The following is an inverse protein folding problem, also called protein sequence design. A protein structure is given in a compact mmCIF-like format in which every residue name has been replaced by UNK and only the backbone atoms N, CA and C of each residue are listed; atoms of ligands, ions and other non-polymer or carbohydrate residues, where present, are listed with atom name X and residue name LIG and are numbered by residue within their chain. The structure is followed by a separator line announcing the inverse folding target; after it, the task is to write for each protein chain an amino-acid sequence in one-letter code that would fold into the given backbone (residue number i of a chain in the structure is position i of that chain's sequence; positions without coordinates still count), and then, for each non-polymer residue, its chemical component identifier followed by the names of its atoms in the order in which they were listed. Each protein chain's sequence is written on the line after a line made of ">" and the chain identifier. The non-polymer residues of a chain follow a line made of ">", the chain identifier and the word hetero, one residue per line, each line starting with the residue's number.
data_IF_481784982790
#
_entry.id   IF_481784982790
#
_cell.length_a   1.000
_cell.length_b   1.000
_cell.length_c   1.000
_cell.angle_alpha   90.00
_cell.angle_beta   90.00
_cell.angle_gamma   90.00
#
_symmetry.space_group_name_H-M   'P 1'
#
loop_
_entity.id
_entity.type
_entity.pdbx_description
1 polymer ?
#
# COMPACT_ATOMS: atom_id res chain seq x y z
N UNK A 1 -20.45 23.92 37.43
CA UNK A 1 -21.17 22.59 35.88
C UNK A 1 -20.38 21.66 35.72
N UNK A 2 -21.62 20.80 35.32
CA UNK A 2 -21.08 19.04 35.13
C UNK A 2 -20.07 19.16 33.68
N UNK A 3 -19.28 19.42 33.75
CA UNK A 3 -18.73 19.13 32.77
C UNK A 3 -18.14 17.15 32.18
N UNK A 4 -18.55 16.97 31.33
CA UNK A 4 -18.28 16.02 30.90
C UNK A 4 -16.00 15.71 30.69
N UNK A 5 -15.37 14.82 31.03
CA UNK A 5 -14.23 14.55 30.31
C UNK A 5 -13.83 15.29 28.96
N UNK A 6 -15.13 14.82 27.53
CA UNK A 6 -14.31 15.61 26.62
C UNK A 6 -14.46 16.98 27.11
N UNK A 7 -15.43 17.94 27.08
CA UNK A 7 -15.65 19.44 27.81
C UNK A 7 -14.34 20.12 28.62
N UNK A 8 -13.99 18.97 29.40
CA UNK A 8 -12.44 19.27 30.18
C UNK A 8 -11.24 19.62 29.16
N UNK A 9 -11.51 18.29 28.50
CA UNK A 9 -10.03 18.77 27.11
C UNK A 9 -10.46 19.52 26.21
N UNK A 10 -11.59 20.20 26.12
CA UNK A 10 -12.11 21.06 24.69
C UNK A 10 -11.22 22.18 25.57
N UNK A 11 -11.44 22.49 26.97
CA UNK A 11 -11.41 23.86 27.56
C UNK A 11 -9.65 23.84 27.68
N UNK A 12 -9.13 22.57 27.81
CA UNK A 12 -7.42 22.33 28.13
C UNK A 12 -6.82 22.77 26.67
N UNK A 13 -7.34 22.48 25.10
CA UNK A 13 -7.47 22.71 24.06
C UNK A 13 -7.09 24.30 23.32
N UNK A 14 -8.54 25.07 24.01
CA UNK A 14 -9.12 26.38 24.46
C UNK A 14 -7.81 27.27 24.95
N UNK A 15 -7.47 26.65 26.00
CA UNK A 15 -6.30 26.99 27.22
C UNK A 15 -5.03 26.71 26.48
N UNK A 16 -4.67 25.83 25.45
CA UNK A 16 -3.25 25.95 24.89
C UNK A 16 -3.28 27.25 23.75
N UNK A 17 -4.57 26.88 22.47
CA UNK A 17 -4.75 28.21 21.71
C UNK A 17 -4.59 29.88 22.07
N UNK A 18 -5.61 29.68 23.52
CA UNK A 18 -4.67 31.06 23.88
C UNK A 18 -3.71 31.52 24.35
N UNK A 19 -3.40 30.33 24.96
CA UNK A 19 -1.86 30.69 24.92
C UNK A 19 -0.97 31.25 23.64
N UNK A 20 -1.21 30.47 22.53
CA UNK A 20 -0.87 30.44 21.44
C UNK A 20 -0.82 31.84 20.38
N UNK A 21 -2.33 32.00 20.92
CA UNK A 21 -2.46 33.59 19.90
C UNK A 21 -1.57 34.61 21.10
N UNK A 22 -1.50 34.90 22.55
CA UNK A 22 -0.97 35.47 23.28
C UNK A 22 0.08 35.69 23.14
N UNK A 23 1.15 34.30 22.34
CA UNK A 23 2.82 34.89 21.78
C UNK A 23 2.33 35.32 20.89
N UNK A 24 1.75 34.55 19.54
CA UNK A 24 1.83 35.56 18.14
C UNK A 24 1.17 37.47 18.34
N UNK A 25 0.72 36.90 19.10
CA UNK A 25 0.54 38.69 18.96
C UNK A 25 1.32 39.22 20.04
N UNK A 26 2.59 39.04 20.33
CA UNK A 26 3.64 39.66 20.97
C UNK A 26 4.72 39.56 19.63
N UNK A 27 4.92 38.84 18.36
CA UNK A 27 5.56 39.07 17.34
C UNK A 27 6.26 37.47 17.33
N UNK A 28 5.73 36.39 18.25
CA UNK A 28 6.47 35.25 18.22
C UNK A 28 6.05 34.24 17.19
N UNK A 29 6.85 33.97 16.41
CA UNK A 29 6.53 32.93 15.74
C UNK A 29 6.08 31.25 16.40
N UNK A 30 5.00 30.65 16.03
CA UNK A 30 4.78 29.50 16.59
C UNK A 30 5.41 28.37 16.48
N UNK A 31 5.18 27.65 17.25
CA UNK A 31 5.83 26.26 17.28
C UNK A 31 4.78 25.07 16.62
N UNK A 32 5.08 23.73 16.96
CA UNK A 32 4.42 23.13 16.35
C UNK A 32 3.03 22.88 17.08
N UNK A 33 2.87 22.22 18.59
CA UNK A 33 2.12 22.75 19.86
C UNK A 33 1.02 23.86 19.60
N UNK A 34 2.17 25.03 19.23
CA UNK A 34 1.06 26.08 19.38
C UNK A 34 0.14 26.02 18.02
N UNK A 35 0.49 26.07 16.41
CA UNK A 35 -0.26 25.61 15.84
C UNK A 35 -1.09 24.72 15.71
N UNK A 36 -0.74 23.90 16.18
CA UNK A 36 -1.80 22.62 16.10
C UNK A 36 -2.97 23.33 17.20
N UNK A 37 -2.94 23.66 18.01
CA UNK A 37 -3.57 24.23 19.39
C UNK A 37 -4.74 25.15 18.52
N UNK A 38 -4.52 26.44 18.08
CA UNK A 38 -4.72 27.38 17.41
C UNK A 38 -5.50 26.96 16.31
N UNK A 39 -4.67 26.31 15.35
CA UNK A 39 -5.67 25.64 14.23
C UNK A 39 -7.08 24.96 14.68
N UNK A 40 -7.01 24.25 15.61
CA UNK A 40 -7.60 22.93 15.77
C UNK A 40 -8.86 23.86 16.65
N UNK A 41 -8.94 25.13 17.40
CA UNK A 41 -9.34 26.03 18.46
C UNK A 41 -10.50 27.02 17.32
N UNK A 42 -9.42 26.97 16.40
CA UNK A 42 -10.12 28.08 15.32
C UNK A 42 -11.31 27.07 14.67
N UNK A 43 -11.52 25.77 14.59
CA UNK A 43 -12.28 24.89 14.56
C UNK A 43 -13.57 24.71 15.25
N UNK A 44 -13.19 24.31 16.52
CA UNK A 44 -14.35 24.16 17.36
C UNK A 44 -14.67 25.72 17.39
N UNK A 45 -14.42 27.17 17.24
CA UNK A 45 -15.13 28.18 18.00
C UNK A 45 -15.76 28.54 16.48
N UNK A 46 -15.48 28.19 15.30
CA UNK A 46 -16.38 28.43 14.01
C UNK A 46 -17.05 27.22 13.89
N UNK A 47 -17.29 25.95 14.47
CA UNK A 47 -18.61 25.03 15.06
C UNK A 47 -19.74 26.05 15.95
N UNK A 48 -18.73 26.10 16.74
CA UNK A 48 -19.67 27.20 17.81
C UNK A 48 -20.49 28.08 17.33
N UNK A 49 -19.89 29.13 16.50
CA UNK A 49 -20.74 29.88 15.85
C UNK A 49 -21.45 29.62 14.47
N UNK A 50 -22.11 28.01 14.80
CA UNK A 50 -22.95 27.70 13.99
C UNK A 50 -22.04 27.78 12.16
N UNK A 51 -20.57 27.39 11.71
CA UNK A 51 -20.68 27.44 10.40
C UNK A 51 -20.71 26.23 10.14
N UNK A 52 -20.96 25.96 8.94
CA UNK A 52 -20.31 24.73 8.40
C UNK A 52 -18.80 23.80 8.18
N UNK A 53 -18.82 22.94 8.46
CA UNK A 53 -17.96 21.66 8.58
C UNK A 53 -16.88 22.56 7.86
N UNK A 54 -17.35 22.88 6.34
CA UNK A 54 -16.35 22.71 5.33
C UNK A 54 -16.07 23.81 5.14
N UNK A 55 -16.45 25.17 6.03
CA UNK A 55 -16.51 26.34 5.95
C UNK A 55 -15.32 26.83 7.18
N UNK A 56 -15.50 25.31 8.23
CA UNK A 56 -14.66 25.87 9.46
C UNK A 56 -13.38 24.83 8.94
N UNK A 57 -13.33 24.16 8.37
CA UNK A 57 -11.93 23.61 7.77
C UNK A 57 -11.14 24.59 7.15
N UNK A 58 -11.96 25.59 6.06
CA UNK A 58 -11.26 26.34 5.56
C UNK A 58 -10.67 27.82 6.36
N UNK A 59 -11.61 27.69 7.47
CA UNK A 59 -11.04 29.11 8.40
C UNK A 59 -9.78 28.42 8.40
N UNK A 60 -9.70 27.26 9.02
CA UNK A 60 -8.47 26.63 9.98
C UNK A 60 -7.19 26.83 8.91
N UNK A 61 -7.44 26.73 7.66
CA UNK A 61 -6.22 26.42 6.98
C UNK A 61 -6.27 27.90 6.51
N UNK A 62 -6.60 28.84 6.47
CA UNK A 62 -6.49 30.09 6.96
C UNK A 62 -5.87 31.25 8.18
N UNK A 63 -5.75 30.67 9.05
CA UNK A 63 -5.86 31.47 10.23
C UNK A 63 -4.41 31.70 10.49
N UNK A 64 -3.29 30.54 10.00
CA UNK A 64 -1.88 30.63 9.74
C UNK A 64 -1.15 30.76 8.97
N UNK A 65 -0.43 31.62 8.40
CA UNK A 65 0.96 31.97 7.28
C UNK A 65 2.16 31.40 7.62
N UNK A 66 3.32 30.77 6.56
CA UNK A 66 4.20 30.80 6.86
C UNK A 66 5.13 31.58 8.08
N UNK A 67 4.81 33.04 7.84
CA UNK A 67 5.49 33.75 8.26
C UNK A 67 4.79 33.85 9.94
N UNK A 68 3.90 32.85 10.29
CA UNK A 68 3.49 32.83 12.01
C UNK A 68 3.95 31.81 12.48
N UNK A 69 4.57 30.74 12.07
CA UNK A 69 5.30 29.68 12.48
C UNK A 69 6.45 29.48 12.18
N UNK A 70 7.36 29.24 13.15
CA UNK A 70 8.82 28.46 13.44
C UNK A 70 8.91 28.04 11.37
N UNK A 71 10.57 27.88 11.39
CA UNK A 71 10.87 27.42 9.89
C UNK A 71 10.73 25.58 10.43
N UNK A 72 10.18 25.10 9.32
CA UNK A 72 9.83 23.35 9.49
C UNK A 72 8.52 23.34 10.12
N UNK A 73 7.86 24.40 10.43
CA UNK A 73 6.51 23.77 11.64
C UNK A 73 5.25 22.55 10.24
N UNK A 74 5.80 23.76 8.80
CA UNK A 74 4.68 23.57 7.53
C UNK A 74 4.98 22.15 7.67
N UNK A 75 5.97 21.51 7.85
CA UNK A 75 6.54 20.36 7.20
C UNK A 75 5.91 19.15 8.14
N UNK A 76 5.75 19.14 9.41
CA UNK A 76 5.64 18.89 10.42
C UNK A 76 4.07 18.86 10.75
N UNK A 77 3.03 20.02 10.80
CA UNK A 77 2.00 19.92 10.69
C UNK A 77 1.19 19.72 9.20
N UNK A 78 1.47 18.23 9.25
CA UNK A 78 1.16 17.85 7.61
C UNK A 78 -0.89 18.04 7.84
N UNK A 79 -1.48 17.69 9.07
CA UNK A 79 -2.86 17.10 9.16
C UNK A 79 -3.20 17.81 11.06
N UNK A 80 -4.32 18.26 11.23
CA UNK A 80 -5.15 18.38 12.34
C UNK A 80 -6.22 17.92 12.22
N UNK A 81 -6.25 17.15 13.47
CA UNK A 81 -7.58 16.54 13.64
C UNK A 81 -8.40 16.88 14.73
N UNK A 82 -9.81 17.02 14.90
CA UNK A 82 -10.48 17.77 16.23
C UNK A 82 -11.51 17.34 15.79
N UNK A 83 -12.51 17.29 16.83
CA UNK A 83 -14.03 16.93 16.99
C UNK A 83 -14.60 18.06 17.52
N UNK A 84 -15.32 18.71 16.90
CA UNK A 84 -15.94 20.17 17.30
C UNK A 84 -17.61 19.69 17.24
N UNK A 85 -18.09 20.47 18.37
CA UNK A 85 -20.23 20.06 18.30
C UNK A 85 -20.55 21.13 17.16
N UNK A 86 -20.58 20.47 16.35
CA UNK A 86 -22.02 21.43 15.33
C UNK A 86 -23.53 21.66 15.76
N UNK A 87 -24.10 22.93 15.08
CA UNK A 87 -25.75 22.58 15.02
C UNK A 87 -26.07 21.38 14.42
N UNK A 88 -25.64 20.35 13.85
CA UNK A 88 -25.80 19.16 13.81
C UNK A 88 -25.52 17.70 14.54
N UNK A 89 -24.37 18.05 15.82
CA UNK A 89 -24.17 17.50 16.46
C UNK A 89 -22.43 17.23 16.24
N UNK A 90 -21.78 16.20 16.45
CA UNK A 90 -20.14 15.91 16.82
C UNK A 90 -20.24 15.27 15.62
N UNK A 91 -18.88 16.34 14.75
CA UNK A 91 -18.59 15.87 13.82
C UNK A 91 -16.50 15.65 13.90
N UNK A 92 -16.09 15.12 12.85
CA UNK A 92 -14.80 14.94 12.74
C UNK A 92 -14.54 15.27 11.61
N UNK A 93 -13.24 17.03 12.17
CA UNK A 93 -12.77 17.87 11.16
C UNK A 93 -11.33 17.55 10.82
N UNK A 94 -11.08 17.24 10.09
CA UNK A 94 -9.62 17.00 8.97
C UNK A 94 -9.03 17.73 8.83
N UNK A 95 -8.32 19.02 8.75
CA UNK A 95 -7.58 19.81 8.68
C UNK A 95 -6.18 19.09 7.89
N UNK A 96 -6.49 19.21 6.55
CA UNK A 96 -5.10 18.65 5.79
C UNK A 96 -4.25 19.71 5.34
N UNK A 97 -3.13 19.77 5.33
CA UNK A 97 -2.28 21.06 4.94
C UNK A 97 -2.79 22.40 5.58
N UNK A 98 -2.39 22.44 6.77
CA UNK A 98 -3.05 23.82 6.89
C UNK A 98 -2.06 24.86 7.18
N UNK A 99 -1.24 24.72 7.07
CA UNK A 99 0.33 25.94 6.73
C UNK A 99 0.69 25.49 5.31
N UNK A 100 0.93 26.56 4.57
CA UNK A 100 1.37 26.51 3.39
C UNK A 100 3.02 27.06 3.20
N UNK A 101 3.85 26.89 3.04
CA UNK A 101 5.04 27.33 2.58
C UNK A 101 6.63 26.14 3.36
N UNK A 102 6.64 24.86 3.71
CA UNK A 102 7.56 23.69 3.88
C UNK A 102 8.46 24.34 3.44
N UNK A 103 9.59 23.37 4.11
CA UNK A 103 11.24 23.52 3.72
C UNK A 103 11.30 22.72 2.79
N UNK A 104 10.42 21.59 2.30
CA UNK A 104 11.04 20.35 1.38
C UNK A 104 11.83 19.64 2.32
N UNK A 105 13.39 19.45 1.04
CA UNK A 105 14.29 18.21 1.16
C UNK A 105 15.25 19.20 2.62
N UNK A 106 14.71 20.10 2.65
CA UNK A 106 15.45 20.65 4.22
C UNK A 106 14.20 21.04 5.53
N UNK A 107 12.95 19.92 5.47
CA UNK A 107 12.53 19.79 6.43
C UNK A 107 12.62 18.88 7.42
N UNK A 108 12.41 18.68 9.03
CA UNK A 108 12.68 17.82 9.74
C UNK A 108 12.36 16.62 9.29
N UNK A 109 13.16 15.74 9.49
CA UNK A 109 12.90 14.28 8.67
C UNK A 109 12.83 14.16 6.89
N UNK A 110 12.96 14.90 6.51
CA UNK A 110 12.80 15.12 5.01
C UNK A 110 13.89 13.47 4.49
N UNK A 111 13.51 12.94 3.66
CA UNK A 111 14.13 11.85 3.08
C UNK A 111 14.90 12.52 2.06
N UNK A 112 15.96 12.15 1.71
CA UNK A 112 17.03 12.75 0.99
C UNK A 112 17.30 11.33 -0.20
N UNK A 113 17.02 10.73 -1.20
CA UNK A 113 16.76 9.63 -1.49
C UNK A 113 18.17 10.03 -2.66
N UNK A 114 18.61 8.58 -2.66
CA UNK A 114 19.82 8.77 -3.87
C UNK A 114 19.41 8.88 -5.22
N UNK A 115 20.22 9.70 -5.94
CA UNK A 115 19.86 10.18 -7.19
C UNK A 115 20.06 8.49 -8.21
N UNK A 116 18.58 8.20 -8.41
CA UNK A 116 18.50 6.78 -9.41
C UNK A 116 19.72 6.59 -11.05
N UNK A 117 20.97 6.29 -10.28
CA UNK A 117 21.81 5.82 -11.53
C UNK A 117 22.17 4.62 -11.58
N UNK A 118 22.22 4.05 -10.17
CA UNK A 118 22.05 2.35 -9.97
C UNK A 118 21.57 1.67 -8.50
N UNK A 119 19.94 1.12 -9.11
CA UNK A 119 19.79 0.13 -7.70
C UNK A 119 19.91 -1.04 -8.52
N UNK A 120 20.72 -1.34 -8.83
CA UNK A 120 20.23 -3.38 -9.23
C UNK A 120 19.16 -3.45 -7.93
N UNK A 121 18.21 -3.82 -8.92
CA UNK A 121 16.55 -4.37 -8.59
C UNK A 121 16.78 -4.95 -7.17
N UNK A 122 16.38 -4.19 -5.85
CA UNK A 122 16.12 -4.63 -4.92
C UNK A 122 15.00 -5.62 -4.70
N UNK A 123 14.36 -6.02 -5.66
CA UNK A 123 12.86 -6.33 -5.52
C UNK A 123 11.73 -5.58 -5.21
N UNK A 124 12.17 -4.48 -5.07
CA UNK A 124 10.91 -2.85 -4.98
C UNK A 124 10.17 -2.07 -5.90
N UNK A 125 10.61 -2.98 -7.41
CA UNK A 125 10.45 -2.55 -8.16
C UNK A 125 8.94 -3.44 -8.60
N UNK A 126 8.01 -2.79 -9.53
CA UNK A 126 7.14 -3.64 -10.58
C UNK A 126 7.73 -5.09 -10.74
N UNK A 127 7.49 -5.97 -10.30
CA UNK A 127 7.76 -7.20 -10.32
C UNK A 127 7.72 -7.60 -12.24
N UNK A 128 8.28 -8.22 -12.98
CA UNK A 128 7.99 -8.09 -13.96
C UNK A 128 6.77 -9.31 -14.38
N UNK A 129 6.44 -9.03 -15.64
CA UNK A 129 4.80 -9.82 -15.40
C UNK A 129 5.40 -11.44 -15.94
N UNK A 130 5.58 -12.42 -15.66
CA UNK A 130 5.73 -13.84 -16.26
C UNK A 130 4.51 -14.14 -17.52
N UNK A 131 3.42 -13.49 -17.02
CA UNK A 131 2.29 -13.77 -17.45
C UNK A 131 1.38 -11.93 -18.31
N UNK A 132 0.68 -12.16 -19.10
CA UNK A 132 -0.14 -11.12 -19.26
C UNK A 132 -2.14 -11.67 -19.24
N UNK A 133 -2.88 -10.79 -18.73
CA UNK A 133 -4.22 -11.41 -18.94
C UNK A 133 -4.92 -10.46 -19.14
N UNK A 134 -5.85 -10.20 -19.95
CA UNK A 134 -7.22 -9.57 -19.89
C UNK A 134 -8.05 -10.22 -19.13
N UNK A 135 -8.59 -9.04 -17.95
CA UNK A 135 -9.31 -9.46 -16.96
C UNK A 135 -10.94 -8.48 -16.93
N UNK A 136 -11.83 -9.21 -17.29
CA UNK A 136 -13.32 -8.38 -17.41
C UNK A 136 -14.22 -8.60 -16.38
N UNK A 137 -14.25 -7.26 -15.38
CA UNK A 137 -15.37 -7.50 -14.29
C UNK A 137 -16.98 -7.51 -14.85
N UNK A 138 -17.45 -8.76 -14.87
CA UNK A 138 -19.14 -8.48 -15.09
C UNK A 138 -19.98 -8.47 -14.20
N UNK A 139 -19.25 -8.15 -12.81
CA UNK A 139 -20.30 -7.24 -11.27
C UNK A 139 -20.86 -6.23 -11.60
N UNK A 140 -22.17 -5.96 -10.75
CA UNK A 140 -22.51 -4.30 -10.92
C UNK A 140 -21.60 -3.93 -10.23
N UNK A 141 -20.74 -3.97 -9.42
CA UNK A 141 -19.76 -3.74 -8.27
C UNK A 141 -17.98 -4.09 -8.82
N UNK A 142 -17.64 -2.60 -8.32
CA UNK A 142 -16.51 -3.30 -8.12
C UNK A 142 -15.64 -3.65 -7.94
N UNK A 143 -14.32 -4.74 -8.17
CA UNK A 143 -13.90 -5.64 -7.52
C UNK A 143 -12.33 -5.24 -7.59
N UNK A 144 -11.91 -5.35 -5.80
CA UNK A 144 -9.99 -4.83 -6.00
C UNK A 144 -9.40 -6.32 -5.72
N UNK A 145 -8.35 -6.79 -6.26
CA UNK A 145 -7.37 -7.70 -5.79
C UNK A 145 -6.28 -7.50 -5.50
N UNK A 146 -5.73 -7.79 -4.20
CA UNK A 146 -4.31 -7.40 -3.69
C UNK A 146 -3.15 -8.17 -4.28
N UNK A 147 -1.72 -7.83 -4.26
CA UNK A 147 -0.73 -7.98 -4.74
C UNK A 147 -0.67 -9.25 -4.44
N UNK A 148 -0.82 -10.03 -3.53
CA UNK A 148 -0.40 -11.37 -3.24
C UNK A 148 -1.34 -12.37 -3.00
N UNK A 149 -2.84 -12.19 -3.62
CA UNK A 149 -3.91 -12.79 -3.81
C UNK A 149 -4.07 -14.12 -4.69
N UNK A 150 -3.76 -15.45 -4.67
CA UNK A 150 -3.92 -16.35 -5.50
C UNK A 150 -4.89 -15.57 -6.63
N UNK A 151 -4.65 -15.48 -7.50
CA UNK A 151 -5.60 -15.00 -8.79
C UNK A 151 -6.37 -15.72 -9.12
N UNK A 152 -6.12 -17.00 -9.17
CA UNK A 152 -7.01 -18.07 -9.69
C UNK A 152 -8.37 -17.78 -8.91
N UNK A 153 -8.42 -18.01 -8.17
CA UNK A 153 -9.62 -17.80 -7.00
C UNK A 153 -10.02 -16.13 -6.69
N UNK A 154 -9.48 -15.24 -7.34
CA UNK A 154 -10.13 -14.28 -7.35
C UNK A 154 -11.70 -14.37 -7.45
N UNK A 155 -12.29 -12.90 -7.18
CA UNK A 155 -14.27 -13.43 -7.60
C UNK A 155 -14.40 -13.98 -8.77
N UNK A 156 -15.61 -15.08 -8.58
CA UNK A 156 -16.07 -15.63 -9.71
C UNK A 156 -16.66 -14.81 -10.86
N UNK A 157 -16.86 -13.80 -10.70
CA UNK A 157 -17.45 -12.61 -11.76
C UNK A 157 -16.50 -11.70 -12.44
N UNK A 158 -15.27 -12.05 -12.18
CA UNK A 158 -14.20 -11.76 -12.86
C UNK A 158 -13.58 -12.94 -13.84
N UNK A 159 -14.09 -12.49 -15.53
CA UNK A 159 -14.23 -12.92 -16.44
C UNK A 159 -12.56 -13.23 -16.76
N UNK A 160 -11.61 -14.16 -17.32
CA UNK A 160 -10.21 -14.33 -17.77
C UNK A 160 -9.96 -15.84 -17.56
N UNK A 161 -8.58 -16.06 -18.49
CA UNK A 161 -8.30 -17.66 -18.46
C UNK A 161 -8.06 -18.00 -17.06
N UNK A 162 -9.12 -18.85 -16.42
CA UNK A 162 -8.45 -19.14 -15.26
C UNK A 162 -7.29 -20.12 -14.77
N UNK A 163 -7.44 -21.32 -15.76
CA UNK A 163 -6.36 -22.34 -16.04
C UNK A 163 -5.15 -21.58 -16.04
N UNK A 164 -4.67 -20.72 -16.96
CA UNK A 164 -3.27 -19.86 -17.33
C UNK A 164 -3.37 -19.01 -16.00
N UNK A 165 -4.18 -18.58 -15.22
CA UNK A 165 -3.89 -17.82 -13.79
C UNK A 165 -3.35 -18.70 -12.17
N UNK A 166 -3.71 -19.94 -12.65
CA UNK A 166 -3.50 -21.30 -11.62
C UNK A 166 -1.69 -20.83 -10.56
N UNK A 167 -2.14 -20.70 -9.64
CA UNK A 167 -0.60 -20.67 -9.05
C UNK A 167 0.27 -18.94 -9.02
N UNK A 168 -0.30 -18.54 -9.38
CA UNK A 168 -0.09 -17.18 -9.90
C UNK A 168 -0.24 -15.73 -8.81
N UNK A 169 -0.34 -15.12 -8.70
CA UNK A 169 -0.64 -13.66 -8.25
C UNK A 169 -0.18 -12.19 -8.83
N UNK A 170 -0.71 -10.92 -8.78
CA UNK A 170 -0.71 -10.16 -9.45
C UNK A 170 1.15 -9.38 -9.39
N UNK A 171 1.46 -8.99 -10.11
CA UNK A 171 2.79 -8.68 -10.73
C UNK A 171 2.44 -7.09 -10.45
N UNK A 172 2.31 -6.90 -8.97
CA UNK A 172 2.00 -5.23 -8.54
C UNK A 172 3.02 -5.14 -7.42
N UNK A 173 3.44 -4.17 -6.60
CA UNK A 173 4.20 -3.55 -5.88
C UNK A 173 3.01 -4.64 -4.40
N UNK A 174 4.42 -4.85 -3.87
CA UNK A 174 3.57 -5.88 -2.49
C UNK A 174 2.51 -4.87 -1.41
N UNK A 175 1.65 -5.03 -0.75
CA UNK A 175 0.64 -4.11 -0.41
C UNK A 175 -0.45 -3.59 -1.11
N UNK A 176 -0.13 -3.19 -2.77
CA UNK A 176 -1.02 -2.70 -3.41
C UNK A 176 -2.32 -3.88 -4.55
N UNK A 177 -2.65 -2.99 -5.02
CA UNK A 177 -3.96 -3.68 -5.29
C UNK A 177 -4.24 -3.10 -6.61
N UNK A 178 -4.90 -4.29 -7.82
CA UNK A 178 -5.40 -3.95 -8.90
C UNK A 178 -7.00 -3.27 -8.46
N UNK A 179 -7.92 -2.21 -9.03
CA UNK A 179 -9.37 -2.41 -9.28
C UNK A 179 -9.78 -2.47 -10.76
N UNK A 180 -10.96 -3.08 -10.30
CA UNK A 180 -12.21 -3.08 -11.91
C UNK A 180 -13.10 -2.43 -11.64
N UNK A 181 -13.44 -1.75 -12.08
CA UNK A 181 -15.16 -0.94 -12.09
C UNK A 181 -15.71 -2.21 -12.72
N UNK A 182 -17.16 -1.82 -12.75
CA UNK A 182 -17.94 -3.00 -13.03
C UNK A 182 -18.42 -2.70 -14.67
N UNK A 183 -18.50 -3.56 -15.10
CA UNK A 183 -17.71 -3.70 -16.50
C UNK A 183 -16.70 -3.30 -17.09
N UNK A 184 -15.57 -3.07 -16.49
CA UNK A 184 -14.17 -2.53 -17.28
C UNK A 184 -13.77 -3.96 -17.71
N UNK A 185 -12.62 -3.64 -18.79
CA UNK A 185 -11.75 -4.70 -19.45
C UNK A 185 -10.29 -4.41 -18.94
N UNK A 186 -8.90 -4.85 -18.33
CA UNK A 186 -8.07 -4.10 -17.80
C UNK A 186 -6.82 -5.78 -18.65
N UNK A 187 -5.93 -5.10 -18.53
CA UNK A 187 -4.66 -6.26 -19.30
C UNK A 187 -3.86 -6.01 -17.79
N UNK A 188 -3.69 -7.62 -17.56
CA UNK A 188 -2.58 -7.26 -16.14
C UNK A 188 -1.64 -7.77 -15.79
N UNK A 189 -0.69 -7.76 -15.39
CA UNK A 189 0.82 -9.11 -15.44
C UNK A 189 0.83 -9.65 -13.79
N UNK A 190 0.65 -10.86 -14.67
CA UNK A 190 1.20 -11.70 -13.27
C UNK A 190 2.31 -12.76 -12.87
N UNK A 191 2.50 -13.06 -12.21
CA UNK A 191 3.36 -13.79 -11.58
C UNK A 191 3.63 -15.10 -10.86
N UNK A 192 4.24 -15.97 -10.52
CA UNK A 192 4.43 -17.41 -10.63
C UNK A 192 4.23 -16.60 -8.47
N UNK A 193 3.55 -17.53 -7.50
CA UNK A 193 3.61 -17.67 -6.12
C UNK A 193 5.12 -18.29 -5.56
N UNK A 194 5.91 -17.78 -5.07
CA UNK A 194 7.18 -18.00 -5.02
C UNK A 194 7.27 -19.47 -3.36
N UNK A 195 8.23 -19.38 -2.67
CA UNK A 195 8.31 -20.43 -1.88
C UNK A 195 7.96 -21.58 -2.06
N UNK A 196 7.27 -22.17 -1.26
CA UNK A 196 6.63 -23.57 -1.22
C UNK A 196 5.41 -23.86 -1.88
N UNK A 197 4.91 -22.51 -2.32
CA UNK A 197 3.98 -23.08 -3.61
C UNK A 197 2.50 -23.96 -2.81
N UNK A 198 2.28 -22.82 -1.64
CA UNK A 198 1.37 -23.96 -0.71
C UNK A 198 0.25 -22.26 -0.66
N UNK A 199 -1.19 -22.95 -1.41
CA UNK A 199 -2.18 -21.68 -1.52
C UNK A 199 -3.17 -22.11 -0.59
N UNK A 200 -3.92 -21.35 0.88
CA UNK A 200 -4.37 -21.67 1.87
C UNK A 200 -5.13 -20.52 2.22
N UNK A 201 -6.47 -20.39 2.73
CA UNK A 201 -7.10 -19.86 2.50
C UNK A 201 -8.52 -19.11 1.35
N UNK A 202 -7.62 -18.11 0.74
CA UNK A 202 -8.33 -17.50 -0.23
C UNK A 202 -9.88 -17.66 -0.44
N UNK A 203 -10.30 -18.69 -1.42
CA UNK A 203 -11.75 -19.59 -1.79
C UNK A 203 -11.85 -20.94 -1.51
N UNK A 204 -10.95 -21.52 -1.16
CA UNK A 204 -10.71 -22.95 -0.89
C UNK A 204 -10.71 -23.50 -1.87
N UNK A 205 -10.22 -23.20 -2.69
CA UNK A 205 -10.38 -24.01 -4.23
C UNK A 205 -9.40 -24.75 -4.38
N UNK A 206 -7.84 -24.58 -3.87
CA UNK A 206 -6.68 -25.27 -3.95
C UNK A 206 -7.04 -25.64 -2.32
N UNK A 207 -6.51 -25.52 -1.26
CA UNK A 207 -6.33 -24.86 0.33
C UNK A 207 -4.88 -26.17 0.33
N UNK A 208 -4.04 -26.23 -0.20
CA UNK A 208 -2.74 -26.95 0.01
C UNK A 208 -1.57 -26.29 -0.82
N UNK A 209 -0.77 -27.24 -1.58
CA UNK A 209 0.20 -27.60 -1.68
C UNK A 209 -0.18 -27.22 -3.90
N UNK A 210 0.34 -25.98 -4.92
CA UNK A 210 -0.21 -25.67 -5.56
C UNK A 210 -0.02 -26.81 -7.10
N UNK A 211 1.31 -27.41 -6.27
CA UNK A 211 2.03 -28.90 -7.38
C UNK A 211 1.86 -29.44 -7.01
N UNK A 212 0.69 -29.73 -6.06
CA UNK A 212 0.79 -31.61 -5.97
C UNK A 212 -0.18 -32.27 -6.82
N UNK A 213 0.04 -33.78 -6.85
CA UNK A 213 -0.51 -34.05 -8.08
C UNK A 213 -2.08 -34.00 -8.19
N UNK A 214 -2.69 -33.66 -9.46
CA UNK A 214 -4.12 -33.67 -9.58
C UNK A 214 -4.92 -32.21 -8.97
N UNK A 215 -4.09 -31.59 -8.24
CA UNK A 215 -4.24 -30.50 -7.66
C UNK A 215 -4.96 -29.41 -8.52
N UNK A 216 -4.50 -28.99 -9.60
CA UNK A 216 -5.01 -28.23 -10.45
C UNK A 216 -6.21 -28.30 -11.09
N UNK A 217 -6.59 -29.64 -11.59
CA UNK A 217 -7.44 -30.10 -12.11
C UNK A 217 -8.52 -30.19 -11.36
N UNK A 218 -8.60 -30.51 -9.65
CA UNK A 218 -9.34 -30.75 -8.59
C UNK A 218 -9.87 -28.95 -8.54
N UNK A 219 -9.31 -27.85 -8.95
CA UNK A 219 -9.49 -26.72 -8.27
C UNK A 219 -9.91 -26.23 -9.45
N UNK A 220 -9.61 -26.47 -11.05
CA UNK A 220 -10.75 -26.47 -11.47
C UNK A 220 -11.60 -26.57 -11.69
N UNK A 221 -12.02 -28.11 -11.17
CA UNK A 221 -13.59 -28.86 -11.26
C UNK A 221 -14.50 -28.01 -10.01
N UNK A 222 -13.41 -27.69 -8.85
CA UNK A 222 -14.18 -26.97 -7.44
C UNK A 222 -14.83 -25.58 -8.72
N UNK A 223 -13.78 -24.78 -8.93
CA UNK A 223 -13.96 -23.49 -9.69
C UNK A 223 -15.31 -23.76 -10.68
N UNK A 224 -15.35 -24.69 -11.68
CA UNK A 224 -16.96 -24.66 -12.42
C UNK A 224 -17.43 -25.03 -11.60
N UNK A 225 -17.74 -25.54 -10.75
CA UNK A 225 -18.76 -26.15 -9.64
C UNK A 225 -19.48 -24.98 -8.85
N UNK A 226 -18.44 -24.17 -8.56
CA UNK A 226 -18.69 -22.62 -8.22
C UNK A 226 -19.50 -21.50 -8.95
N UNK A 227 -19.20 -22.03 -10.13
CA UNK A 227 -19.97 -20.98 -11.60
C UNK A 227 -19.33 -19.96 -11.44
N UNK A 228 -17.38 -20.18 -11.17
CA UNK A 228 -16.35 -18.88 -11.68
C UNK A 228 -16.50 -18.91 -13.43
N UNK A 229 -16.29 -17.89 -14.04
CA UNK A 229 -16.09 -17.43 -14.92
C UNK A 229 -15.00 -17.81 -15.74
N UNK A 230 -14.66 -17.96 -17.15
CA UNK A 230 -13.15 -18.82 -17.61
C UNK A 230 -12.59 -19.67 -17.29
N UNK A 231 -13.42 -20.48 -16.43
CA UNK A 231 -12.98 -22.22 -16.23
C UNK A 231 -13.22 -22.79 -17.95
N UNK A 232 -12.69 -23.72 -18.68
CA UNK A 232 -13.15 -24.64 -19.99
C UNK A 232 -13.93 -25.92 -19.59
N UNK A 233 -15.06 -25.28 -20.39
CA UNK A 233 -16.22 -26.64 -19.97
C UNK A 233 -15.68 -27.91 -20.24
N UNK A 234 -14.69 -28.60 -20.57
CA UNK A 234 -14.38 -29.64 -20.77
C UNK A 234 -12.62 -29.51 -21.01
N UNK A 235 -11.71 -30.57 -19.71
CA UNK A 235 -10.48 -30.97 -19.30
C UNK A 235 -9.80 -31.38 -20.86
N UNK A 236 -9.01 -30.82 -21.82
CA UNK A 236 -9.09 -31.53 -22.86
C UNK A 236 -7.48 -31.61 -22.50
N UNK A 237 -7.09 -32.92 -23.03
CA UNK A 237 -6.08 -34.04 -22.45
C UNK A 237 -4.91 -33.72 -23.22
N UNK A 238 -3.46 -34.29 -22.88
CA UNK A 238 -2.30 -33.59 -22.56
C UNK A 238 -1.51 -33.69 -24.27
N UNK A 239 -0.76 -32.15 -24.47
CA UNK A 239 -0.11 -32.61 -25.68
C UNK A 239 1.19 -32.17 -25.30
N UNK A 240 2.40 -32.91 -24.28
CA UNK A 240 3.69 -32.92 -24.62
C UNK A 240 4.06 -32.70 -25.72
N UNK A 241 4.41 -31.28 -26.22
CA UNK A 241 5.65 -31.09 -27.15
C UNK A 241 6.73 -32.10 -27.30
N UNK A 242 7.09 -32.90 -28.01
CA UNK A 242 8.45 -33.09 -27.75
C UNK A 242 9.62 -32.67 -27.72
N UNK A 243 10.38 -32.80 -26.64
CA UNK A 243 11.77 -32.10 -26.71
C UNK A 243 12.45 -32.94 -27.60
N UNK A 244 12.89 -32.07 -29.20
CA UNK A 244 13.67 -32.54 -29.67
C UNK A 244 15.23 -33.21 -29.21
N UNK A 245 15.77 -34.17 -29.61
CA UNK A 245 17.06 -34.59 -29.50
C UNK A 245 18.15 -34.09 -30.50
N UNK A 246 18.78 -33.43 -29.55
CA UNK A 246 20.44 -33.33 -30.18
C UNK A 246 21.73 -33.99 -29.77
N UNK A 247 21.73 -35.35 -30.56
CA UNK A 247 23.11 -35.29 -30.69
C UNK A 247 23.97 -35.11 -29.60
N UNK A 248 24.94 -36.29 -29.39
CA UNK A 248 26.32 -35.92 -28.76
C UNK A 248 27.29 -35.83 -29.90
N UNK A 249 28.15 -34.77 -29.49
CA UNK A 249 29.57 -35.27 -30.06
C UNK A 249 30.65 -35.11 -29.07
N UNK A 250 31.21 -36.53 -28.99
CA UNK A 250 32.67 -36.58 -28.25
C UNK A 250 33.95 -35.96 -28.63
N UNK A 251 34.59 -35.72 -27.44
CA UNK A 251 36.15 -34.57 -27.86
C UNK A 251 36.31 -34.03 -26.28
N UNK A 252 37.15 -35.41 -25.22
CA UNK A 252 38.53 -35.36 -24.35
C UNK A 252 39.81 -35.88 -25.17
N UNK A 253 40.78 -35.50 -24.60
CA UNK A 253 41.41 -34.48 -23.33
C UNK A 253 42.03 -33.71 -23.57
N UNK A 254 42.51 -32.79 -22.47
CA UNK A 254 44.18 -32.36 -22.30
C UNK A 254 44.31 -31.39 -20.81
N UNK A 255 45.11 -32.03 -20.12
CA UNK A 255 45.77 -32.04 -19.42
C UNK A 255 46.73 -30.87 -18.66
N UNK A 256 46.46 -30.35 -17.30
CA UNK A 256 47.40 -29.55 -16.61
C UNK A 256 46.94 -28.95 -15.18
N UNK A 257 47.35 -29.21 -14.46
CA UNK A 257 48.55 -29.47 -13.47
C UNK A 257 48.18 -27.87 -12.54
N UNK A 258 48.85 -27.67 -11.11
CA UNK A 258 49.75 -27.25 -10.32
C UNK A 258 48.47 -26.54 -9.30
N UNK A 259 48.56 -26.74 -8.30
CA UNK A 259 48.11 -26.40 -7.14
C UNK A 259 48.42 -25.01 -6.48
N UNK A 260 48.26 -24.19 -4.95
CA UNK A 260 47.60 -24.36 -4.45
C UNK A 260 46.94 -23.11 -3.40
N UNK A 261 45.79 -23.79 -2.61
CA UNK A 261 45.39 -23.31 -1.91
C UNK A 261 46.09 -22.61 -0.78
N UNK A 262 45.78 -21.42 -0.02
CA UNK A 262 46.64 -21.18 1.56
C UNK A 262 45.33 -20.49 1.83
N UNK A 263 45.04 -21.44 3.25
CA UNK A 263 44.17 -20.84 4.21
C UNK A 263 44.73 -19.95 5.62
N UNK A 264 43.92 -19.32 5.91
CA UNK A 264 44.17 -18.28 7.53
C UNK A 264 43.86 -17.03 7.82
N UNK A 265 43.31 -17.00 8.99
CA UNK A 265 42.97 -17.41 9.90
C UNK A 265 41.61 -16.69 10.41
N UNK A 266 41.25 -17.25 11.92
CA UNK A 266 40.26 -16.43 13.15
C UNK A 266 39.78 -16.00 13.55
N UNK A 267 38.60 -16.42 13.61
CA UNK A 267 37.98 -16.05 15.06
C UNK A 267 37.99 -16.71 16.06
N UNK A 268 37.82 -15.88 16.92
CA UNK A 268 38.02 -16.12 18.75
C UNK A 268 38.82 -14.86 19.29
N UNK A 269 37.82 -14.26 20.45
CA UNK A 269 37.00 -14.24 21.70
C UNK A 269 37.56 -13.33 22.49
N UNK A 270 36.26 -13.21 23.27
CA UNK A 270 36.15 -12.78 24.80
C UNK A 270 36.81 -11.43 24.78
N UNK A 271 36.09 -10.26 25.02
CA UNK A 271 36.32 -9.07 26.60
C UNK A 271 35.19 -8.63 26.67
#
# INVERSE_FOLDING_TARGET
>A
MRLTPTERDRLLLFGAAELARARRARGLRLNVPEATALIADTVCEAARDGARLAEAIERARSVLGPDDVLPGVADVVTEVHVEAVFDDGSRLAVVSAPIAGGLGDRAPGALLPRAEDTLEDTGSGEPEPALRLTVTNTAPVPVSVTSHFHFFEANPRLDFDRPAAYGTRLAVPAGSSVRFGPGESLEIGLVPIGGARVAVGFAGLVDGPLDAPGARAEALRRAAACGYLGVPETPEGGSEAPVGARETSDGAPETSDGAPETPDPEQEADR
#
